data_IF_984892604019
#
_entry.id   IF_984892604019
#
_cell.length_a   1.000
_cell.length_b   1.000
_cell.length_c   1.000
_cell.angle_alpha   90.00
_cell.angle_beta   90.00
_cell.angle_gamma   90.00
#
_symmetry.space_group_name_H-M   'P 1'
#
loop_
_entity.id
_entity.type
_entity.pdbx_description
1 polymer ?
#
# COMPACT_ATOMS: atom_id res chain seq x y z
N UNK A 1 -20.90 1.49 -12.88
CA UNK A 1 -20.37 1.37 -12.05
C UNK A 1 -19.53 3.07 -11.99
N UNK A 2 -19.11 3.81 -11.22
CA UNK A 2 -19.35 5.25 -10.64
C UNK A 2 -17.90 5.75 -10.28
N UNK A 3 -17.19 6.04 -11.67
CA UNK A 3 -15.86 6.15 -11.48
C UNK A 3 -15.30 7.24 -10.46
N UNK A 4 -16.37 7.98 -10.10
CA UNK A 4 -16.28 9.31 -8.90
C UNK A 4 -16.12 8.71 -7.64
N UNK A 5 -16.30 7.03 -7.60
CA UNK A 5 -16.26 6.43 -5.91
C UNK A 5 -15.18 5.43 -6.30
N UNK A 6 -13.96 5.57 -7.22
CA UNK A 6 -12.93 5.13 -7.23
C UNK A 6 -11.93 6.12 -6.23
N UNK A 7 -10.77 5.42 -5.75
CA UNK A 7 -9.85 6.02 -5.50
C UNK A 7 -9.15 7.05 -6.74
N UNK A 8 -7.87 8.35 -5.69
CA UNK A 8 -7.49 8.32 -7.44
C UNK A 8 -5.95 7.51 -8.23
N UNK A 9 -5.58 7.14 -7.54
CA UNK A 9 -4.81 5.57 -7.72
C UNK A 9 -5.73 4.59 -8.60
N UNK A 10 -7.10 4.53 -8.57
CA UNK A 10 -7.88 3.31 -8.79
C UNK A 10 -8.13 4.12 -10.15
N UNK A 11 -8.50 5.11 -10.13
CA UNK A 11 -8.85 5.70 -11.63
C UNK A 11 -7.38 6.17 -12.57
N UNK A 12 -7.01 6.48 -12.28
CA UNK A 12 -5.45 6.22 -12.71
C UNK A 12 -5.02 4.85 -13.59
N UNK A 13 -4.79 3.94 -12.45
CA UNK A 13 -4.60 2.68 -12.85
C UNK A 13 -5.43 1.89 -13.98
N UNK A 14 -6.76 2.57 -13.91
CA UNK A 14 -7.74 1.84 -14.90
C UNK A 14 -7.92 2.83 -16.34
N UNK A 15 -7.48 4.26 -16.71
CA UNK A 15 -6.92 5.00 -17.73
C UNK A 15 -5.79 3.81 -17.92
N UNK A 16 -4.77 3.84 -17.18
CA UNK A 16 -3.90 3.09 -17.75
C UNK A 16 -4.00 1.91 -18.59
N UNK A 17 -4.86 0.96 -17.90
CA UNK A 17 -5.11 -0.01 -18.21
C UNK A 17 -6.00 0.03 -19.80
N UNK A 18 -6.95 1.31 -19.53
CA UNK A 18 -7.51 1.45 -20.88
C UNK A 18 -6.53 1.52 -21.95
N UNK A 19 -5.38 2.41 -21.85
CA UNK A 19 -4.14 2.45 -22.71
C UNK A 19 -3.56 1.29 -23.09
N UNK A 20 -3.24 0.14 -22.49
CA UNK A 20 -2.46 -0.85 -22.53
C UNK A 20 -3.59 -1.34 -23.83
N UNK A 21 -4.77 -1.49 -23.05
CA UNK A 21 -6.19 -2.43 -24.48
C UNK A 21 -5.98 -2.05 -25.84
N UNK A 22 -5.83 0.17 -25.79
CA UNK A 22 -5.80 0.72 -26.72
C UNK A 22 -4.37 0.74 -28.08
N UNK A 23 -3.31 0.27 -27.55
CA UNK A 23 -2.46 0.18 -27.82
C UNK A 23 -2.09 -1.10 -28.66
N UNK A 24 -2.58 -2.18 -27.88
CA UNK A 24 -2.48 -3.37 -28.17
C UNK A 24 -3.99 -3.65 -29.39
N UNK A 25 -4.68 -2.82 -29.56
CA UNK A 25 -6.13 -2.97 -30.60
C UNK A 25 -6.94 -4.17 -30.02
N UNK A 26 -7.11 -3.96 -28.77
CA UNK A 26 -7.95 -4.67 -27.66
C UNK A 26 -9.53 -4.04 -27.61
N UNK A 27 -10.51 -4.57 -27.92
CA UNK A 27 -11.85 -3.48 -27.77
C UNK A 27 -11.94 -3.77 -26.39
N UNK A 28 -11.88 -4.40 -25.39
CA UNK A 28 -12.19 -3.86 -24.24
C UNK A 28 -11.08 -4.02 -23.22
N UNK A 29 -11.02 -4.13 -22.04
CA UNK A 29 -10.13 -4.22 -20.87
C UNK A 29 -10.49 -4.87 -20.20
N UNK A 30 -10.06 -5.85 -20.26
CA UNK A 30 -9.80 -7.06 -19.64
C UNK A 30 -8.90 -7.03 -18.35
N UNK A 31 -9.11 -8.49 -17.07
CA UNK A 31 -8.09 -8.66 -16.40
C UNK A 31 -6.54 -8.44 -15.83
N UNK A 32 -5.99 -8.96 -16.88
CA UNK A 32 -4.60 -8.64 -17.20
C UNK A 32 -4.49 -7.20 -17.67
N UNK A 33 -4.79 -6.60 -18.08
CA UNK A 33 -4.35 -5.40 -18.13
C UNK A 33 -4.55 -4.25 -16.79
N UNK A 34 -5.66 -4.71 -16.30
CA UNK A 34 -5.38 -4.02 -15.05
C UNK A 34 -4.46 -4.60 -13.95
N UNK A 35 -4.37 -5.53 -14.20
CA UNK A 35 -2.86 -6.43 -13.34
C UNK A 35 -1.82 -6.58 -13.60
N UNK A 36 -1.84 -5.73 -15.02
CA UNK A 36 -0.21 -5.31 -15.49
C UNK A 36 0.33 -3.86 -14.81
N UNK A 37 -0.72 -2.73 -14.82
CA UNK A 37 -0.57 -1.79 -13.78
C UNK A 37 -0.47 -1.76 -12.39
N UNK A 38 -1.13 -2.90 -11.58
CA UNK A 38 -1.12 -3.35 -10.55
C UNK A 38 0.44 -3.80 -10.24
N UNK A 39 0.80 -4.61 -10.82
CA UNK A 39 2.24 -5.13 -10.62
C UNK A 39 3.51 -4.28 -11.23
N UNK A 40 3.01 -2.97 -11.60
CA UNK A 40 4.45 -2.09 -12.31
C UNK A 40 4.85 -1.98 -10.73
N UNK A 41 6.84 -1.64 -10.82
CA UNK A 41 7.62 -1.18 -9.67
C UNK A 41 7.10 -0.27 -8.82
N UNK A 42 7.09 -0.31 -7.52
CA UNK A 42 6.73 0.60 -6.58
C UNK A 42 5.09 0.67 -6.42
N UNK A 43 4.10 -0.34 -7.34
CA UNK A 43 3.14 0.03 -6.93
C UNK A 43 2.45 -0.48 -5.60
N UNK A 44 1.15 -0.27 -5.19
CA UNK A 44 0.87 -0.97 -3.83
C UNK A 44 0.58 -1.96 -4.47
N UNK A 45 0.19 -2.48 -5.17
CA UNK A 45 0.12 -3.95 -5.95
C UNK A 45 1.14 -5.28 -5.97
N UNK A 46 1.87 -4.25 -6.43
CA UNK A 46 3.90 -4.75 -6.40
C UNK A 46 4.58 -5.07 -5.14
N UNK A 47 3.72 -4.27 -4.10
CA UNK A 47 4.76 -4.32 -2.89
C UNK A 47 3.96 -5.11 -2.39
N UNK A 48 2.49 -5.20 -2.07
CA UNK A 48 1.29 -6.35 -1.81
C UNK A 48 1.38 -7.32 -1.97
N UNK A 49 1.44 -7.88 -3.18
CA UNK A 49 1.98 -9.43 -3.66
C UNK A 49 3.41 -9.86 -2.82
N UNK A 50 4.40 -9.22 -3.20
CA UNK A 50 5.69 -9.23 -2.80
C UNK A 50 5.95 -9.70 -1.32
N UNK A 51 5.22 -8.86 -0.30
CA UNK A 51 5.16 -9.07 0.80
C UNK A 51 4.61 -10.17 1.36
N UNK A 52 3.78 -10.78 0.38
CA UNK A 52 2.89 -12.29 0.29
C UNK A 52 3.37 -13.40 -0.32
N UNK A 53 5.08 -13.09 -0.48
CA UNK A 53 5.47 -14.05 -1.39
C UNK A 53 5.49 -14.42 -2.26
N UNK A 54 4.72 -13.81 -3.32
CA UNK A 54 4.67 -13.99 -4.94
C UNK A 54 5.80 -13.47 -5.21
N UNK A 55 6.59 -14.09 -6.10
CA UNK A 55 7.26 -13.80 -7.33
C UNK A 55 6.64 -13.14 -8.42
N UNK A 56 7.11 -11.76 -8.47
CA UNK A 56 6.69 -10.55 -9.12
C UNK A 56 7.16 -10.27 -10.83
N UNK A 57 8.20 -11.14 -10.72
CA UNK A 57 8.68 -11.64 -12.34
C UNK A 57 7.87 -12.56 -13.26
N UNK A 58 7.68 -13.44 -12.31
CA UNK A 58 7.23 -14.99 -12.77
C UNK A 58 5.43 -14.51 -12.74
N UNK A 59 5.12 -13.55 -11.91
CA UNK A 59 3.08 -13.13 -11.89
C UNK A 59 3.33 -12.35 -13.29
N UNK A 60 4.21 -10.98 -13.42
CA UNK A 60 4.24 -10.22 -14.36
C UNK A 60 4.35 -10.90 -15.79
N UNK A 61 5.28 -11.73 -15.66
CA UNK A 61 5.26 -13.03 -16.96
C UNK A 61 3.90 -13.61 -17.34
N UNK A 62 3.32 -13.88 -16.44
CA UNK A 62 1.76 -14.38 -16.83
C UNK A 62 1.15 -13.64 -16.82
N UNK A 63 0.68 -12.54 -16.32
CA UNK A 63 -0.17 -11.52 -17.00
C UNK A 63 0.19 -10.68 -18.17
N UNK A 64 1.32 -10.74 -19.13
CA UNK A 64 1.71 -10.65 -20.27
C UNK A 64 1.45 -11.86 -20.77
N UNK A 65 1.82 -12.67 -20.81
CA UNK A 65 1.32 -13.89 -21.57
C UNK A 65 -0.54 -14.08 -21.74
N UNK A 66 -1.36 -13.65 -20.54
CA UNK A 66 -2.81 -13.74 -20.51
C UNK A 66 -2.99 -12.57 -21.52
N UNK A 67 -2.67 -11.48 -21.53
CA UNK A 67 -2.84 -10.17 -22.34
C UNK A 67 -2.56 -10.62 -24.01
N UNK A 68 -1.21 -11.30 -24.05
CA UNK A 68 -0.74 -11.84 -25.23
C UNK A 68 -1.42 -12.79 -26.05
N UNK A 69 -2.73 -13.47 -25.44
CA UNK A 69 -3.76 -14.35 -25.89
C UNK A 69 -5.03 -13.70 -26.43
N UNK A 70 -5.51 -12.01 -25.81
CA UNK A 70 -6.39 -11.52 -26.36
C UNK A 70 -6.32 -11.26 -27.61
N UNK A 71 -7.32 -11.36 -28.59
CA UNK A 71 -7.45 -11.13 -30.29
C UNK A 71 -7.33 -9.69 -30.54
N UNK A 72 -6.13 -9.44 -31.09
CA UNK A 72 -6.30 -7.65 -31.50
C UNK A 72 -7.35 -8.01 -32.80
N UNK A 73 -8.07 -6.82 -32.99
CA UNK A 73 -8.96 -6.05 -34.08
C UNK A 73 -8.85 -5.34 -34.46
N UNK A 74 -8.36 -5.13 -35.89
CA UNK A 74 -7.95 -4.09 -36.92
C UNK A 74 -9.13 -3.84 -37.59
N UNK A 75 -9.75 -2.35 -37.59
CA UNK A 75 -10.79 -1.61 -38.61
C UNK A 75 -10.95 -0.16 -38.33
N UNK A 76 -11.49 0.05 -39.44
CA UNK A 76 -11.32 1.70 -38.94
C UNK A 76 -13.28 2.27 -38.31
N UNK A 77 -13.53 1.60 -37.94
CA UNK A 77 -14.52 2.26 -36.94
C UNK A 77 -14.73 1.19 -35.64
N UNK A 78 -13.41 0.80 -35.25
CA UNK A 78 -13.39 -0.23 -33.95
C UNK A 78 -12.62 0.88 -32.96
N UNK A 79 -13.53 0.70 -31.91
CA UNK A 79 -13.14 1.60 -30.44
C UNK A 79 -12.74 0.75 -29.46
N UNK A 80 -11.21 0.97 -29.39
CA UNK A 80 -10.80 0.13 -28.22
C UNK A 80 -10.27 0.64 -26.95
N UNK A 81 -10.74 -0.37 -25.33
CA UNK A 81 -10.61 -0.18 -24.66
C UNK A 81 -11.81 0.82 -24.05
N UNK A 82 -12.94 0.82 -24.57
CA UNK A 82 -13.74 1.51 -23.86
C UNK A 82 -14.92 1.00 -22.85
N UNK A 83 -14.85 -0.64 -23.09
CA UNK A 83 -15.32 -1.39 -22.71
C UNK A 83 -14.69 -1.89 -21.27
N UNK A 84 -15.27 -2.91 -20.24
CA UNK A 84 -14.75 -3.68 -19.30
C UNK A 84 -15.32 -5.17 -20.22
N UNK A 85 -14.57 -6.28 -19.65
CA UNK A 85 -15.10 -7.26 -20.20
C UNK A 85 -15.90 -7.97 -18.56
N UNK A 86 -16.59 -8.87 -19.19
CA UNK A 86 -18.06 -9.17 -18.53
C UNK A 86 -16.84 -9.55 -16.79
N UNK A 87 -15.56 -10.45 -16.68
CA UNK A 87 -14.90 -10.76 -15.92
C UNK A 87 -14.31 -9.27 -15.18
N UNK A 88 -13.77 -8.44 -15.69
CA UNK A 88 -13.36 -7.34 -15.19
C UNK A 88 -14.45 -6.45 -13.97
N UNK A 89 -15.88 -6.37 -14.98
CA UNK A 89 -16.77 -5.70 -14.65
C UNK A 89 -17.40 -6.73 -13.20
N UNK A 90 -17.41 -7.96 -12.97
CA UNK A 90 -17.49 -9.02 -12.11
C UNK A 90 -16.41 -8.58 -10.85
N UNK A 91 -14.95 -8.09 -11.30
CA UNK A 91 -14.46 -7.86 -9.74
C UNK A 91 -15.25 -6.63 -9.35
N UNK A 92 -15.53 -5.61 -10.70
CA UNK A 92 -15.77 -4.32 -9.49
C UNK A 92 -17.28 -4.55 -9.29
N UNK A 93 -18.45 -4.92 -9.25
CA UNK A 93 -19.18 -5.63 -8.55
C UNK A 93 -18.84 -6.64 -7.30
N UNK A 94 -18.11 -6.90 -7.24
CA UNK A 94 -17.35 -7.42 -5.98
C UNK A 94 -16.81 -6.72 -4.97
N UNK A 95 -16.10 -6.42 -5.75
CA UNK A 95 -15.13 -5.01 -5.11
C UNK A 95 -16.36 -4.05 -4.14
N UNK A 96 -17.05 -3.47 -4.75
CA UNK A 96 -18.62 -2.98 -4.43
C UNK A 96 -19.10 -3.50 -3.01
N UNK A 97 -19.26 -4.52 -2.62
CA UNK A 97 -19.95 -5.80 -1.61
C UNK A 97 -18.94 -5.53 -0.60
N UNK A 98 -17.72 -5.76 -1.10
CA UNK A 98 -16.72 -5.87 -0.51
C UNK A 98 -16.36 -4.43 0.50
N UNK A 99 -16.38 -3.22 -0.22
CA UNK A 99 -16.47 -2.29 0.38
C UNK A 99 -16.86 -1.74 0.86
N UNK A 100 -17.98 -1.94 0.95
CA UNK A 100 -19.76 -1.60 1.58
C UNK A 100 -19.47 -2.51 3.05
N UNK A 101 -19.12 -4.01 2.90
CA UNK A 101 -19.48 -4.60 4.34
C UNK A 101 -18.06 -4.21 5.16
N UNK A 102 -16.93 -3.38 4.55
CA UNK A 102 -15.66 -3.00 5.42
C UNK A 102 -15.57 -1.52 5.66
N UNK A 103 -17.31 -0.66 5.26
CA UNK A 103 -17.77 0.29 6.09
C UNK A 103 -16.77 1.76 4.79
N UNK A 104 -16.14 1.52 3.49
CA UNK A 104 -15.52 2.54 2.80
C UNK A 104 -16.87 2.92 2.10
N UNK A 105 -16.11 4.73 1.64
CA UNK A 105 -16.78 5.40 0.58
C UNK A 105 -16.60 5.04 -0.67
N UNK A 106 -15.11 4.40 -0.99
CA UNK A 106 -14.00 4.95 -2.39
C UNK A 106 -13.46 3.27 -2.56
N UNK A 107 -13.49 2.62 -3.81
CA UNK A 107 -13.15 1.94 -4.00
C UNK A 107 -11.66 1.75 -4.63
N UNK A 108 -10.72 1.28 -3.23
CA UNK A 108 -9.60 1.60 -3.26
C UNK A 108 -8.62 0.02 -3.94
N UNK A 109 -7.30 0.08 -4.65
CA UNK A 109 -6.43 -0.65 -5.47
C UNK A 109 -6.34 -2.24 -4.42
N UNK A 110 -6.57 -2.15 -3.32
CA UNK A 110 -6.39 -3.10 -2.29
C UNK A 110 -7.72 -4.19 -2.60
N UNK A 111 -8.86 -3.44 -2.81
CA UNK A 111 -10.15 -4.32 -2.06
C UNK A 111 -10.24 -4.23 -3.81
N UNK A 112 -9.87 -4.20 -4.58
CA UNK A 112 -9.75 -4.60 -6.33
C UNK A 112 -8.83 -6.12 -6.13
N UNK A 113 -8.12 -6.06 -5.70
CA UNK A 113 -6.86 -7.13 -5.23
C UNK A 113 -7.66 -7.99 -4.45
N UNK A 114 -8.42 -7.78 -3.49
CA UNK A 114 -9.22 -9.09 -3.07
C UNK A 114 -10.09 -9.27 -3.96
N UNK A 115 -10.45 -8.27 -4.65
CA UNK A 115 -12.01 -9.19 -5.34
C UNK A 115 -11.70 -9.92 -6.73
N UNK A 116 -9.99 -9.83 -6.78
CA UNK A 116 -9.76 -10.74 -8.21
C UNK A 116 -10.36 -12.31 -7.34
N UNK A 117 -10.04 -12.92 -6.50
CA UNK A 117 -10.42 -13.95 -5.25
C UNK A 117 -11.59 -14.89 -5.99
N UNK A 118 -13.07 -13.86 -6.40
CA UNK A 118 -14.12 -14.22 -6.69
C UNK A 118 -13.79 -14.59 -7.87
N UNK A 119 -12.87 -14.29 -9.06
CA UNK A 119 -12.85 -15.33 -10.12
C UNK A 119 -12.22 -16.68 -10.13
N UNK A 120 -12.55 -17.78 -9.61
CA UNK A 120 -12.17 -19.10 -9.42
C UNK A 120 -11.37 -19.16 -10.85
N UNK A 121 -11.89 -19.24 -11.57
CA UNK A 121 -11.29 -20.03 -12.97
C UNK A 121 -10.21 -18.92 -13.82
N UNK A 122 -10.13 -17.67 -13.32
CA UNK A 122 -8.89 -17.16 -13.70
C UNK A 122 -7.82 -17.45 -13.66
N UNK A 123 -6.88 -17.38 -14.63
CA UNK A 123 -5.51 -17.86 -14.48
C UNK A 123 -4.55 -17.15 -13.63
N UNK A 124 -4.46 -15.78 -13.38
CA UNK A 124 -4.07 -15.18 -12.18
C UNK A 124 -4.73 -15.57 -10.66
N UNK A 125 -5.85 -15.45 -10.08
CA UNK A 125 -6.30 -15.96 -8.94
C UNK A 125 -5.81 -17.44 -9.04
N UNK A 126 -5.72 -18.66 -9.94
CA UNK A 126 -5.28 -19.93 -10.36
C UNK A 126 -3.51 -19.82 -9.90
N UNK A 127 -3.05 -19.26 -10.69
CA UNK A 127 -1.59 -18.53 -9.75
C UNK A 127 -1.32 -18.55 -8.35
N UNK A 128 -2.07 -17.39 -7.78
CA UNK A 128 -1.57 -16.98 -6.75
C UNK A 128 -2.14 -18.09 -5.54
N UNK A 129 -2.87 -18.63 -5.67
CA UNK A 129 -3.37 -20.15 -5.07
C UNK A 129 -2.66 -20.80 -4.94
N UNK A 130 -2.02 -21.34 -5.93
CA UNK A 130 -0.89 -22.14 -6.13
C UNK A 130 0.37 -22.09 -5.73
N UNK A 131 0.69 -20.33 -5.32
CA UNK A 131 1.63 -20.18 -5.00
C UNK A 131 1.70 -19.95 -3.59
N UNK A 132 0.60 -20.06 -2.57
CA UNK A 132 0.25 -20.13 -1.61
C UNK A 132 -0.70 -18.95 -0.72
N UNK A 133 -1.12 -17.79 -1.83
CA UNK A 133 -1.53 -16.79 -1.63
C UNK A 133 -3.22 -16.74 -1.29
N UNK A 134 -4.05 -17.28 -0.20
CA UNK A 134 -5.48 -17.06 -0.49
C UNK A 134 -6.16 -15.86 -0.39
N UNK A 135 -7.36 -15.89 -0.56
CA UNK A 135 -8.42 -14.87 -0.38
C UNK A 135 -8.15 -14.51 1.23
N UNK A 136 -7.78 -15.43 2.02
CA UNK A 136 -8.37 -15.18 3.36
C UNK A 136 -6.87 -14.55 3.73
N UNK A 137 -5.71 -14.83 3.24
CA UNK A 137 -4.33 -14.62 3.82
C UNK A 137 -4.06 -12.85 3.05
N UNK A 138 -4.92 -12.89 1.84
CA UNK A 138 -4.74 -11.50 1.20
C UNK A 138 -5.78 -10.27 1.87
N UNK A 139 -7.29 -10.77 2.75
CA UNK A 139 -7.90 -10.46 3.44
C UNK A 139 -7.12 -9.92 4.78
N UNK A 140 -6.31 -10.79 5.65
CA UNK A 140 -5.85 -10.54 6.46
C UNK A 140 -4.77 -9.13 6.25
N UNK A 141 -3.64 -9.82 5.63
CA UNK A 141 -2.90 -8.78 5.28
C UNK A 141 -3.30 -6.80 4.89
N UNK A 142 -4.48 -7.15 4.35
CA UNK A 142 -5.19 -5.56 4.30
C UNK A 142 -5.74 -5.28 5.33
N UNK A 143 -6.36 -6.21 6.17
CA UNK A 143 -6.80 -5.72 7.27
C UNK A 143 -5.64 -5.39 8.76
N UNK A 144 -4.56 -5.98 8.45
CA UNK A 144 -3.48 -5.16 9.04
C UNK A 144 -2.66 -4.03 8.72
N UNK A 145 -3.00 -4.10 7.46
CA UNK A 145 -2.37 -2.99 7.24
C UNK A 145 -3.06 -1.57 7.37
N UNK A 146 -4.29 -1.28 6.99
CA UNK A 146 -5.67 -0.78 7.65
C UNK A 146 -5.60 -0.30 8.69
N UNK A 147 -5.03 -1.27 9.73
CA UNK A 147 -5.21 -1.20 10.88
C UNK A 147 -6.61 -0.92 12.03
N UNK A 148 -7.28 -1.18 10.80
CA UNK A 148 -8.73 -0.85 11.52
C UNK A 148 -9.49 0.42 10.71
N UNK A 149 -8.63 1.40 9.76
CA UNK A 149 -9.30 2.50 8.96
C UNK A 149 -9.86 2.35 8.16
N UNK A 150 -11.12 3.20 7.75
CA UNK A 150 -11.90 3.20 6.35
C UNK A 150 -11.45 3.94 5.25
N UNK A 151 -11.52 3.46 4.10
CA UNK A 151 -11.58 4.09 3.21
C UNK A 151 -12.28 5.52 3.05
N UNK A 152 -12.37 6.69 3.36
CA UNK A 152 -13.30 7.72 3.44
C UNK A 152 -12.83 8.87 2.46
N UNK A 153 -11.77 8.64 1.94
CA UNK A 153 -11.21 9.75 0.86
C UNK A 153 -10.75 8.93 -0.33
N UNK A 154 -10.82 9.98 -1.17
CA UNK A 154 -10.13 9.31 -2.74
C UNK A 154 -8.62 9.50 -2.58
N UNK A 155 -7.99 9.75 -1.92
CA UNK A 155 -6.05 9.64 -1.96
C UNK A 155 -6.20 9.21 -0.67
N UNK A 156 -6.68 7.76 0.50
CA UNK A 156 -6.53 7.33 1.20
C UNK A 156 -5.14 6.41 0.72
N UNK A 157 -5.20 6.23 -0.28
CA UNK A 157 -4.10 5.28 -0.32
C UNK A 157 -2.69 5.69 -0.52
N UNK A 158 -2.94 7.05 -1.02
CA UNK A 158 -1.61 8.14 -0.64
C UNK A 158 -1.09 8.23 1.13
N UNK A 159 -2.26 8.30 1.97
CA UNK A 159 -1.79 8.18 3.32
C UNK A 159 -1.51 7.12 4.20
N UNK A 160 -1.96 5.97 3.46
CA UNK A 160 -0.66 4.66 4.15
C UNK A 160 0.39 5.01 3.25
N UNK A 161 1.06 5.00 2.56
CA UNK A 161 2.31 5.25 2.00
C UNK A 161 2.98 6.44 2.12
N UNK A 162 2.31 7.20 2.84
CA UNK A 162 2.96 8.84 3.46
C UNK A 162 4.15 8.70 4.07
N UNK A 163 3.81 7.86 4.74
CA UNK A 163 4.77 7.53 6.05
C UNK A 163 6.10 6.70 5.54
N UNK A 164 6.01 5.20 5.12
CA UNK A 164 6.96 4.64 3.90
C UNK A 164 8.10 5.64 2.96
N UNK A 165 6.78 6.60 1.88
CA UNK A 165 7.49 7.28 1.02
C UNK A 165 8.30 8.60 1.52
N UNK A 166 8.31 9.14 2.49
CA UNK A 166 8.71 10.68 3.06
C UNK A 166 9.31 9.98 4.57
N UNK A 167 8.40 9.13 5.32
CA UNK A 167 9.29 8.90 6.61
C UNK A 167 10.50 8.19 6.60
N UNK A 168 11.68 8.36 7.41
CA UNK A 168 12.69 7.18 7.83
C UNK A 168 12.14 6.80 9.05
N UNK A 169 11.81 4.97 9.07
CA UNK A 169 11.57 3.96 9.93
C UNK A 169 13.48 3.98 10.86
N UNK A 170 12.88 4.96 11.91
CA UNK A 170 13.92 4.73 12.91
C UNK A 170 14.66 3.83 13.32
N UNK A 171 13.11 3.18 13.64
CA UNK A 171 13.38 1.60 14.39
C UNK A 171 14.36 0.62 13.89
N UNK A 172 13.72 0.46 12.18
CA UNK A 172 14.20 -0.25 11.63
C UNK A 172 15.87 -0.10 10.97
N UNK A 173 16.16 1.37 11.44
CA UNK A 173 17.38 1.39 10.89
C UNK A 173 18.53 1.41 12.15
N UNK A 174 17.93 1.51 13.61
CA UNK A 174 18.12 0.70 14.70
C UNK A 174 18.36 -0.62 14.88
N UNK A 175 17.39 -1.24 13.95
CA UNK A 175 17.79 -2.71 13.81
C UNK A 175 18.63 -3.42 12.83
N UNK A 176 18.92 -2.67 11.69
CA UNK A 176 20.09 -2.77 11.08
C UNK A 176 21.60 -2.23 11.17
N UNK A 177 21.90 -1.77 12.24
CA UNK A 177 23.11 -1.28 12.59
C UNK A 177 23.52 -0.31 12.21
N UNK A 178 22.97 0.57 11.57
CA UNK A 178 23.05 1.74 10.42
C UNK A 178 23.22 2.95 11.48
N UNK A 179 23.08 2.79 12.62
CA UNK A 179 22.89 4.65 13.57
C UNK A 179 24.12 4.13 14.79
N UNK A 180 24.54 5.30 14.64
CA UNK A 180 25.53 5.04 15.94
C UNK A 180 24.94 5.58 17.25
N UNK A 181 25.56 4.90 18.26
CA UNK A 181 25.31 4.99 19.67
C UNK A 181 24.86 6.53 20.23
N UNK A 182 23.62 6.64 20.96
CA UNK A 182 23.82 8.32 21.30
C UNK A 182 23.80 7.90 22.95
N UNK A 183 24.39 8.66 23.41
CA UNK A 183 25.34 8.80 24.94
C UNK A 183 25.11 10.15 25.15
N UNK A 184 25.06 10.23 26.72
CA UNK A 184 24.47 11.45 27.35
C UNK A 184 23.31 12.04 27.20
N UNK A 185 21.75 11.10 26.82
CA UNK A 185 20.46 12.02 26.76
C UNK A 185 19.36 11.59 27.38
N UNK A 186 19.94 10.84 28.42
CA UNK A 186 18.98 9.59 29.15
C UNK A 186 18.18 10.04 29.74
N UNK A 187 18.20 11.60 30.76
CA UNK A 187 17.38 11.92 31.49
C UNK A 187 16.42 12.58 30.28
N UNK A 188 16.46 13.50 29.04
CA UNK A 188 15.57 13.86 27.90
C UNK A 188 14.72 12.44 27.46
N UNK A 189 15.54 11.48 26.87
CA UNK A 189 15.07 10.16 26.25
C UNK A 189 14.02 9.71 27.51
N UNK A 190 14.01 9.63 28.79
CA UNK A 190 13.12 9.12 29.66
C UNK A 190 12.10 10.28 29.83
N UNK A 191 12.35 11.56 29.59
CA UNK A 191 11.28 12.52 29.81
C UNK A 191 10.27 12.66 28.64
N UNK A 192 10.58 12.14 27.36
CA UNK A 192 10.04 11.66 25.81
C UNK A 192 8.70 10.72 26.57
N UNK A 193 9.53 9.28 26.70
CA UNK A 193 8.99 8.30 27.16
C UNK A 193 7.84 8.84 27.92
N UNK A 194 8.26 9.32 29.11
CA UNK A 194 7.28 9.82 30.44
C UNK A 194 5.47 10.48 29.81
N UNK A 195 6.03 11.77 29.07
CA UNK A 195 5.08 12.08 28.21
C UNK A 195 4.44 11.43 27.07
N UNK A 196 4.87 10.40 26.01
CA UNK A 196 4.04 9.11 25.13
C UNK A 196 3.18 8.01 25.73
N UNK A 197 4.04 8.19 27.01
CA UNK A 197 3.10 6.51 27.96
C UNK A 197 1.69 7.36 28.94
N UNK A 198 1.63 8.90 28.76
CA UNK A 198 0.30 9.31 29.20
C UNK A 198 -0.65 8.95 28.12
N UNK A 199 -1.93 8.89 29.19
CA UNK A 199 -3.23 8.33 28.10
C UNK A 199 -3.64 9.97 27.16
N UNK A 200 -3.40 10.68 27.88
CA UNK A 200 -3.71 12.01 26.96
C UNK A 200 -2.65 13.45 26.87
N UNK A 201 -2.80 14.00 26.03
CA UNK A 201 -1.62 15.11 25.93
C UNK A 201 -0.17 14.41 26.03
N UNK A 202 -0.02 13.34 25.18
CA UNK A 202 0.99 12.92 25.02
C UNK A 202 2.16 13.15 23.76
N UNK A 203 1.81 13.88 23.43
CA UNK A 203 2.93 14.70 22.22
C UNK A 203 3.77 16.01 23.26
N UNK A 204 5.09 15.18 22.84
CA UNK A 204 6.01 15.46 23.29
C UNK A 204 6.70 17.10 22.38
N UNK A 205 7.56 18.04 22.86
CA UNK A 205 7.86 18.85 21.96
C UNK A 205 9.94 19.11 22.57
N UNK A 206 10.37 19.19 21.76
CA UNK A 206 11.17 19.26 21.92
C UNK A 206 12.37 20.54 21.32
N UNK A 207 12.59 21.66 22.41
CA UNK A 207 12.58 23.09 21.82
C UNK A 207 14.20 22.76 22.37
N UNK A 208 14.70 24.20 21.75
CA UNK A 208 16.16 24.09 21.81
C UNK A 208 16.66 25.00 20.31
N UNK A 209 18.04 25.49 20.45
CA UNK A 209 18.48 25.94 19.46
C UNK A 209 19.09 24.63 18.37
N UNK A 210 19.29 25.30 16.45
CA UNK A 210 19.56 24.21 16.30
C UNK A 210 20.76 23.54 16.28
N UNK A 211 21.31 21.94 16.17
CA UNK A 211 22.62 21.84 16.16
C UNK A 211 22.87 21.31 17.74
N UNK A 212 21.84 21.54 18.91
CA UNK A 212 22.56 20.94 20.21
C UNK A 212 21.53 19.11 20.54
N UNK A 213 21.40 18.31 19.03
CA UNK A 213 20.86 17.50 19.34
C UNK A 213 19.43 17.07 19.50
N UNK A 214 18.85 17.72 19.36
CA UNK A 214 17.10 17.19 19.35
C UNK A 214 16.64 16.13 18.56
N UNK A 215 17.58 15.54 17.20
CA UNK A 215 17.43 14.35 17.09
C UNK A 215 17.95 13.59 17.44
N UNK A 216 19.38 13.25 17.76
CA UNK A 216 19.79 12.66 18.34
C UNK A 216 18.56 12.02 19.80
N UNK A 217 18.04 12.64 20.86
CA UNK A 217 16.99 12.29 21.32
C UNK A 217 16.10 10.91 21.06
N UNK A 218 15.06 11.39 19.87
CA UNK A 218 14.51 10.30 18.94
C UNK A 218 15.31 9.31 18.65
N UNK A 219 16.31 9.36 17.80
CA UNK A 219 16.85 7.95 17.64
C UNK A 219 17.47 7.39 18.65
N UNK A 220 17.67 8.03 20.12
CA UNK A 220 17.87 7.11 21.51
C UNK A 220 16.56 6.68 21.87
N UNK A 221 15.82 7.19 21.51
CA UNK A 221 14.66 6.55 22.21
C UNK A 221 14.19 5.21 21.03
N UNK A 222 14.65 5.08 19.57
CA UNK A 222 14.40 4.64 19.03
C UNK A 222 15.29 3.15 19.83
N UNK A 223 16.33 3.59 19.49
CA UNK A 223 17.24 2.65 19.84
C UNK A 223 16.53 1.66 21.87
N UNK A 224 16.22 2.45 22.35
CA UNK A 224 15.67 2.11 23.69
C UNK A 224 14.30 1.22 23.32
N UNK A 225 13.20 1.71 22.64
CA UNK A 225 12.38 0.43 21.87
C UNK A 225 12.98 -1.06 21.22
N UNK A 226 14.18 -0.45 20.57
CA UNK A 226 15.02 -1.92 19.81
C UNK A 226 15.65 -2.92 21.14
N UNK A 227 15.96 -2.59 22.15
CA UNK A 227 16.41 -2.66 23.21
C UNK A 227 15.36 -3.43 24.34
N UNK A 228 14.17 -2.71 24.17
CA UNK A 228 12.88 -3.24 24.77
C UNK A 228 12.78 -2.96 26.20
N UNK A 229 13.56 -1.95 26.38
CA UNK A 229 13.96 -1.00 27.51
C UNK A 229 13.21 0.68 27.20
N UNK A 230 11.36 0.31 27.51
CA UNK A 230 10.69 1.50 27.36
C UNK A 230 9.46 0.62 28.09
N UNK A 231 8.49 1.42 28.40
CA UNK A 231 7.20 0.77 28.78
C UNK A 231 6.67 -0.63 27.92
N UNK A 232 5.60 -0.97 28.06
CA UNK A 232 4.98 -1.98 27.57
C UNK A 232 4.04 -1.76 26.14
N UNK A 233 3.70 -0.26 26.52
CA UNK A 233 2.84 0.25 25.68
C UNK A 233 3.24 0.95 24.31
N UNK A 234 4.99 0.73 24.62
CA UNK A 234 6.02 1.31 23.45
C UNK A 234 6.93 0.56 22.87
N UNK A 235 6.76 -0.70 23.22
CA UNK A 235 7.51 -2.13 22.93
C UNK A 235 7.69 -2.44 21.31
N UNK A 236 6.50 -2.23 20.80
CA UNK A 236 6.12 -2.56 19.83
C UNK A 236 5.38 -1.24 18.53
N UNK A 237 6.31 -0.29 19.25
CA UNK A 237 5.94 1.06 18.26
C UNK A 237 7.16 1.30 17.72
N UNK A 238 6.39 1.95 16.13
CA UNK A 238 7.49 2.28 15.66
C UNK A 238 7.90 4.12 15.55
N UNK A 239 9.34 4.24 15.17
CA UNK A 239 9.10 6.19 14.78
C UNK A 239 9.55 6.07 13.65
N UNK A 240 8.75 6.88 12.96
CA UNK A 240 8.76 7.50 11.43
C UNK A 240 9.29 8.96 11.89
N UNK A 241 10.24 9.46 11.38
CA UNK A 241 11.01 10.89 11.16
C UNK A 241 10.82 11.11 9.25
N UNK A 242 10.10 12.52 9.57
CA UNK A 242 9.61 13.03 8.50
C UNK A 242 10.50 14.59 8.39
N UNK A 243 11.51 15.03 7.47
CA UNK A 243 12.12 16.15 7.28
C UNK A 243 10.76 16.92 6.44
N UNK A 244 10.24 17.64 7.20
CA UNK A 244 9.51 18.50 6.19
C UNK A 244 10.10 19.52 5.93
N UNK A 245 10.51 19.85 4.60
CA UNK A 245 10.33 21.22 4.55
C UNK A 245 10.07 22.63 4.37
N UNK A 246 9.64 23.07 5.50
CA UNK A 246 9.46 24.37 5.69
C UNK A 246 9.75 25.58 4.08
N UNK A 247 8.83 25.48 3.64
CA UNK A 247 8.25 26.37 2.22
C UNK A 247 8.25 27.87 2.98
N UNK A 248 9.68 28.83 3.40
CA UNK A 248 9.15 30.15 3.59
C UNK A 248 9.10 31.09 1.98
#
# INVERSE_FOLDING_TARGET
MDIEKMTTTMQEALGSAQQIAQVRHHQVIEVPHLWRIFVQPNSFGANFYKDLGIDLDDFTNLIEKEIDKINSVEGSNITYGQNLSPDLFQIFTEADKIAQKMGDEYLSTEIILLALFELKQNPLTSYLVSHGLTKAKAQAAIEKLRGGDKVTSQNAEETYKALEKYGVDLVAQVKSGKQDPVIGRDEEIRDVIRVLSRKTKNNPVLIGEPGVGKTAIVEGLAQRIVRKDVPENLKDKTIFSQIGRAHV
#
